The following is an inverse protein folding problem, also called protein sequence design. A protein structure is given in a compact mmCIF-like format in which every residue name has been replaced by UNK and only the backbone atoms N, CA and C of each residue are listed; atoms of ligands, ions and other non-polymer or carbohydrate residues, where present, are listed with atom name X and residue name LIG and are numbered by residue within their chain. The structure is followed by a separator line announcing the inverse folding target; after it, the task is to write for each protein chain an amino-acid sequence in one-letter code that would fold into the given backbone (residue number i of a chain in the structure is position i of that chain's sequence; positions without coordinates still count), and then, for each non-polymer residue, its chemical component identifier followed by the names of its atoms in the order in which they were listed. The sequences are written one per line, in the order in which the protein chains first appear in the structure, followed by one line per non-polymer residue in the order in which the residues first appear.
data_IF_149286566215
#
_entry.id   IF_149286566215
#
_cell.length_a   1.000
_cell.length_b   1.000
_cell.length_c   1.000
_cell.angle_alpha   90.00
_cell.angle_beta   90.00
_cell.angle_gamma   90.00
#
_symmetry.space_group_name_H-M   'P 1'
#
loop_
_entity.id
_entity.type
_entity.pdbx_description
1 polymer ?
#
# COMPACT_ATOMS: atom_id res chain seq x y z
N UNK A 1 -57.40 -2.20 -28.86
CA UNK A 1 -56.09 -2.18 -28.19
C UNK A 1 -56.95 -2.99 -26.80
N UNK A 2 -55.96 -3.98 -26.56
CA UNK A 2 -56.57 -4.69 -25.40
C UNK A 2 -55.35 -4.67 -24.58
N UNK A 3 -56.19 -3.98 -23.03
CA UNK A 3 -55.31 -3.76 -22.18
C UNK A 3 -55.55 -5.19 -21.14
N UNK A 4 -54.40 -5.78 -20.94
CA UNK A 4 -54.23 -6.63 -20.33
C UNK A 4 -54.20 -6.53 -19.25
N UNK A 5 -55.04 -6.77 -18.33
CA UNK A 5 -55.44 -6.18 -16.68
C UNK A 5 -54.85 -7.87 -15.80
N UNK A 6 -53.73 -7.69 -15.94
CA UNK A 6 -52.99 -8.22 -14.68
C UNK A 6 -53.60 -8.74 -13.09
N UNK A 7 -54.68 -9.52 -13.39
CA UNK A 7 -55.32 -9.37 -11.85
C UNK A 7 -54.32 -10.29 -10.70
N UNK A 8 -53.39 -9.24 -10.11
CA UNK A 8 -52.89 -9.96 -9.46
C UNK A 8 -53.44 -10.34 -8.07
N UNK A 9 -53.62 -11.87 -8.16
CA UNK A 9 -53.96 -12.43 -7.15
C UNK A 9 -52.78 -12.61 -5.86
N UNK A 10 -53.23 -11.39 -5.21
CA UNK A 10 -52.40 -11.71 -3.95
C UNK A 10 -53.32 -12.41 -3.03
N UNK A 11 -52.22 -13.43 -3.25
CA UNK A 11 -52.83 -14.72 -2.16
C UNK A 11 -52.31 -14.15 -0.76
N UNK A 12 -53.41 -13.73 -0.26
CA UNK A 12 -53.25 -13.59 1.52
C UNK A 12 -52.94 -14.77 2.11
N UNK A 13 -51.70 -15.72 1.63
CA UNK A 13 -51.24 -16.49 2.78
C UNK A 13 -50.37 -16.42 3.17
N UNK A 14 -50.22 -15.80 4.58
CA UNK A 14 -49.76 -15.27 5.59
C UNK A 14 -48.60 -16.16 5.58
N UNK A 15 -47.81 -16.64 6.00
CA UNK A 15 -47.28 -17.40 6.54
C UNK A 15 -45.86 -17.05 6.63
N UNK A 16 -45.66 -16.93 6.71
CA UNK A 16 -44.68 -16.29 7.06
C UNK A 16 -43.61 -16.74 8.02
N UNK A 17 -43.84 -16.47 8.32
CA UNK A 17 -43.35 -16.90 9.52
C UNK A 17 -42.28 -17.42 9.76
N UNK A 18 -41.60 -17.42 9.37
CA UNK A 18 -41.03 -19.06 10.15
C UNK A 18 -39.82 -18.50 9.80
N UNK A 19 -39.52 -18.27 9.46
CA UNK A 19 -38.31 -18.10 9.04
C UNK A 19 -37.81 -17.49 9.11
N UNK A 20 -37.37 -16.43 10.33
CA UNK A 20 -36.89 -15.91 10.78
C UNK A 20 -35.57 -16.39 11.47
N UNK A 21 -35.56 -17.52 12.18
CA UNK A 21 -34.49 -18.07 12.81
C UNK A 21 -33.35 -18.77 12.12
N UNK A 22 -33.49 -18.77 11.26
CA UNK A 22 -32.21 -19.54 10.42
C UNK A 22 -31.32 -19.05 9.30
N UNK A 23 -31.59 -17.66 8.74
CA UNK A 23 -31.06 -17.03 8.37
C UNK A 23 -29.37 -16.30 9.38
N UNK A 24 -30.11 -15.72 10.62
CA UNK A 24 -28.67 -15.48 11.57
C UNK A 24 -27.76 -16.53 11.99
N UNK A 25 -27.87 -17.77 11.75
CA UNK A 25 -26.76 -18.55 12.03
C UNK A 25 -25.86 -18.57 10.65
N UNK A 26 -26.49 -18.38 9.46
CA UNK A 26 -25.44 -18.29 8.42
C UNK A 26 -24.16 -16.56 8.35
N UNK A 27 -25.03 -15.30 9.01
CA UNK A 27 -24.51 -14.69 9.06
C UNK A 27 -23.38 -14.25 9.70
N UNK A 28 -23.29 -15.46 10.80
CA UNK A 28 -22.46 -15.10 11.66
C UNK A 28 -21.23 -16.19 11.15
N UNK A 29 -21.52 -17.05 10.50
CA UNK A 29 -20.32 -17.72 9.71
C UNK A 29 -19.62 -17.16 8.61
N UNK A 30 -20.33 -16.20 8.07
CA UNK A 30 -19.54 -15.29 7.10
C UNK A 30 -19.10 -14.73 7.01
N UNK A 31 -19.63 -13.60 8.72
CA UNK A 31 -18.71 -12.90 9.41
C UNK A 31 -17.45 -12.92 9.65
N UNK A 32 -16.75 -14.06 10.22
CA UNK A 32 -15.92 -14.91 10.92
C UNK A 32 -14.78 -14.91 9.36
N UNK A 33 -15.34 -15.78 8.31
CA UNK A 33 -14.63 -15.88 7.20
C UNK A 33 -14.17 -14.47 6.69
N UNK A 34 -15.06 -13.65 6.53
CA UNK A 34 -14.80 -12.06 5.84
C UNK A 34 -14.01 -11.44 6.55
N UNK A 35 -13.72 -11.03 8.08
CA UNK A 35 -13.41 -10.82 8.71
C UNK A 35 -11.75 -11.16 8.56
N UNK A 36 -11.84 -12.65 8.41
CA UNK A 36 -10.23 -12.94 8.13
C UNK A 36 -9.31 -12.81 7.13
N UNK A 37 -10.05 -12.78 6.11
CA UNK A 37 -9.72 -12.33 5.03
C UNK A 37 -9.34 -10.88 4.43
N UNK A 38 -10.04 -10.07 5.10
CA UNK A 38 -9.81 -8.74 5.35
C UNK A 38 -8.27 -8.60 6.27
N UNK A 39 -8.30 -9.01 7.04
CA UNK A 39 -6.94 -9.17 7.91
C UNK A 39 -5.67 -9.30 7.26
N UNK A 40 -5.59 -9.91 6.27
CA UNK A 40 -4.84 -10.74 5.54
C UNK A 40 -4.42 -9.77 4.08
N UNK A 41 -5.15 -8.73 3.84
CA UNK A 41 -4.76 -8.09 2.76
C UNK A 41 -4.51 -6.76 2.66
N UNK A 42 -4.64 -5.95 3.57
CA UNK A 42 -4.02 -4.38 3.40
C UNK A 42 -3.01 -3.90 3.78
N UNK A 43 -2.16 -3.77 4.39
CA UNK A 43 -1.15 -2.34 4.31
C UNK A 43 -0.98 -0.93 3.48
N UNK A 44 -1.17 0.07 4.69
CA UNK A 44 -0.49 0.97 4.41
C UNK A 44 0.32 1.59 5.67
N UNK A 45 1.49 1.68 5.09
CA UNK A 45 2.47 2.67 5.95
C UNK A 45 3.26 3.37 5.39
N UNK A 46 3.26 4.99 6.15
CA UNK A 46 4.25 5.92 6.23
C UNK A 46 5.34 5.88 6.99
N UNK A 47 6.32 6.31 6.73
CA UNK A 47 7.29 6.48 7.72
C UNK A 47 8.31 7.95 7.08
N UNK A 48 8.40 8.88 8.25
CA UNK A 48 9.67 9.84 7.83
C UNK A 48 11.19 9.04 7.80
N UNK A 49 11.95 9.38 6.28
CA UNK A 49 13.36 9.11 6.50
C UNK A 49 14.36 10.30 7.06
N UNK A 50 15.28 10.10 7.98
CA UNK A 50 15.63 10.80 8.41
C UNK A 50 17.38 10.79 7.86
N UNK A 51 18.16 12.20 7.55
CA UNK A 51 19.42 12.06 7.26
C UNK A 51 20.24 11.08 8.08
N UNK A 52 21.69 10.85 7.90
CA UNK A 52 22.47 10.14 7.73
C UNK A 52 23.69 11.29 8.61
N UNK A 53 24.49 10.73 9.00
CA UNK A 53 26.05 11.46 9.95
C UNK A 53 26.33 12.86 8.56
N UNK A 54 26.30 11.93 7.49
CA UNK A 54 27.06 12.93 6.27
C UNK A 54 26.37 13.86 6.15
N UNK A 55 24.90 13.50 5.88
CA UNK A 55 23.38 14.62 5.26
C UNK A 55 22.49 14.45 6.42
N UNK A 56 23.39 15.27 7.24
CA UNK A 56 21.93 15.24 9.04
C UNK A 56 20.77 16.47 8.26
N UNK A 57 20.77 17.16 7.22
CA UNK A 57 20.03 18.07 6.86
C UNK A 57 18.87 17.28 6.30
N UNK A 58 19.31 16.65 5.26
CA UNK A 58 18.38 15.42 4.66
C UNK A 58 17.20 15.34 5.05
N UNK A 59 16.39 14.91 4.44
CA UNK A 59 15.11 14.10 5.01
C UNK A 59 14.08 13.69 3.81
N UNK A 60 12.92 12.82 3.95
CA UNK A 60 12.31 12.03 3.01
C UNK A 60 11.27 11.33 4.06
N UNK A 61 10.62 10.23 2.76
CA UNK A 61 9.74 9.92 3.44
C UNK A 61 9.49 8.43 2.46
N UNK A 62 9.13 7.38 2.90
CA UNK A 62 8.72 6.27 2.25
C UNK A 62 7.01 5.65 2.36
N UNK A 63 6.72 5.63 1.62
CA UNK A 63 5.32 4.92 1.58
C UNK A 63 5.26 3.54 0.56
N UNK A 64 4.16 2.61 1.47
CA UNK A 64 4.27 1.82 1.19
C UNK A 64 2.58 0.97 1.42
N UNK A 65 2.13 0.39 0.81
CA UNK A 65 0.99 0.13 0.10
C UNK A 65 0.99 -1.38 -0.24
N UNK A 66 -0.10 -2.34 0.26
CA UNK A 66 0.11 -4.06 -0.40
C UNK A 66 -1.51 -3.69 0.11
N UNK A 67 -1.78 -4.53 -1.43
CA UNK A 67 -3.34 -5.12 -1.41
C UNK A 67 -3.21 -6.56 -2.02
N UNK A 68 -4.05 -7.52 -2.15
CA UNK A 68 -4.46 -8.62 -2.90
C UNK A 68 -3.81 -8.07 -4.36
N UNK A 69 -2.58 -9.26 -4.72
CA UNK A 69 -2.27 -8.78 -6.17
C UNK A 69 -1.19 -7.72 -6.22
N UNK A 70 -1.63 -6.51 -5.60
CA UNK A 70 -0.82 -5.62 -5.91
C UNK A 70 -0.20 -4.74 -4.70
N UNK A 71 1.28 -4.32 -5.05
CA UNK A 71 1.83 -4.03 -4.24
C UNK A 71 2.76 -2.24 -4.44
N UNK A 72 2.60 -1.19 -3.78
CA UNK A 72 3.25 -0.14 -4.02
C UNK A 72 4.06 0.25 -3.35
N UNK A 73 5.58 0.76 -3.39
CA UNK A 73 6.17 1.57 -2.85
C UNK A 73 6.93 3.01 -3.47
N UNK A 74 6.74 3.63 -2.75
CA UNK A 74 7.39 4.99 -3.08
C UNK A 74 8.37 5.73 -2.20
N UNK A 75 9.99 6.35 -2.25
CA UNK A 75 10.79 6.30 -1.55
C UNK A 75 11.12 7.68 -2.22
N UNK A 76 11.18 9.10 -1.30
CA UNK A 76 11.35 10.48 -1.82
C UNK A 76 12.38 11.10 -0.45
N UNK A 77 13.45 11.99 -1.47
CA UNK A 77 14.37 12.24 -0.44
C UNK A 77 14.90 13.93 -1.10
N UNK A 78 14.38 14.54 0.21
CA UNK A 78 14.71 16.13 -0.20
C UNK A 78 15.99 16.75 0.48
N UNK A 79 16.49 18.01 0.12
CA UNK A 79 17.38 18.69 0.92
C UNK A 79 18.72 17.54 0.77
N UNK A 80 19.04 17.14 -0.29
CA UNK A 80 20.18 16.84 -1.07
C UNK A 80 20.89 17.62 -1.85
N UNK A 81 20.70 19.36 -1.86
CA UNK A 81 21.18 19.70 -3.19
C UNK A 81 22.86 19.72 -3.39
N UNK A 82 23.60 19.20 -2.24
CA UNK A 82 25.40 19.01 -2.66
C UNK A 82 25.50 17.72 -3.36
N UNK A 83 24.20 16.93 -3.41
CA UNK A 83 24.02 15.87 -4.88
C UNK A 83 23.37 15.95 -5.70
N UNK A 84 22.97 17.64 -6.16
CA UNK A 84 22.22 17.90 -7.00
C UNK A 84 23.28 17.19 -8.50
N UNK A 85 22.59 16.22 -9.20
CA UNK A 85 23.35 15.58 -10.74
C UNK A 85 23.72 14.51 -10.79
N UNK A 86 23.98 14.19 -9.16
CA UNK A 86 24.17 12.68 -9.14
C UNK A 86 22.95 11.93 -9.04
N UNK A 87 23.59 10.42 -9.02
CA UNK A 87 22.99 9.32 -8.60
C UNK A 87 22.96 8.84 -7.32
N UNK A 88 21.57 8.50 -7.22
CA UNK A 88 21.36 8.03 -5.54
C UNK A 88 20.86 6.71 -5.77
N UNK A 89 21.03 5.55 -4.97
CA UNK A 89 20.28 3.96 -4.93
C UNK A 89 19.53 4.50 -3.96
N UNK A 90 18.10 3.44 -3.93
CA UNK A 90 17.22 3.14 -2.74
C UNK A 90 17.01 1.66 -2.83
N UNK A 91 16.72 1.73 -1.20
CA UNK A 91 16.69 0.13 -0.90
C UNK A 91 15.73 -0.05 0.05
N UNK A 92 15.15 -1.06 -0.14
CA UNK A 92 14.22 -1.51 1.08
C UNK A 92 13.80 -3.12 1.43
N UNK A 93 13.75 -3.14 2.84
CA UNK A 93 13.97 -4.79 2.67
C UNK A 93 15.13 -5.29 2.73
N UNK A 94 16.01 -4.67 2.44
CA UNK A 94 17.72 -5.31 2.11
C UNK A 94 18.28 -5.65 0.68
N UNK A 95 16.64 -4.85 -0.05
CA UNK A 95 16.81 -5.07 -1.97
C UNK A 95 17.17 -3.91 -2.41
N UNK A 96 17.31 -3.74 -3.06
CA UNK A 96 17.77 -2.79 -3.86
C UNK A 96 16.71 -2.57 -5.00
N UNK A 97 15.74 -1.10 -5.06
CA UNK A 97 14.65 -0.61 -5.90
C UNK A 97 14.80 -0.12 -7.15
N UNK A 98 16.26 0.48 -7.17
CA UNK A 98 16.57 1.29 -7.98
C UNK A 98 17.38 2.07 -8.06
N UNK A 99 18.02 3.09 -8.74
CA UNK A 99 18.49 4.19 -8.97
C UNK A 99 18.00 5.50 -9.83
N UNK A 100 18.13 6.77 -9.14
CA UNK A 100 17.65 7.99 -9.44
C UNK A 100 18.68 8.93 -9.06
N UNK A 101 18.39 9.74 -10.40
CA UNK A 101 19.20 10.76 -10.52
C UNK A 101 18.90 12.38 -9.51
N UNK A 102 19.36 13.18 -8.40
CA UNK A 102 18.97 14.06 -8.09
C UNK A 102 18.87 14.88 -8.90
N UNK A 103 18.02 15.73 -8.81
CA UNK A 103 17.67 16.71 -9.73
C UNK A 103 18.01 18.14 -8.66
N UNK A 104 17.81 19.02 -9.38
CA UNK A 104 19.00 20.76 -9.23
C UNK A 104 18.46 21.26 -7.85
N UNK A 105 16.90 20.70 -7.55
CA UNK A 105 16.38 21.12 -6.51
C UNK A 105 17.07 20.25 -5.48
N UNK A 106 17.78 19.59 -5.14
CA UNK A 106 17.82 18.41 -4.19
C UNK A 106 17.12 17.20 -3.82
N UNK A 107 16.11 16.93 -4.89
CA UNK A 107 15.32 15.65 -4.43
C UNK A 107 15.53 14.74 -5.35
N UNK A 108 15.01 13.41 -5.27
CA UNK A 108 15.21 12.28 -5.55
C UNK A 108 13.90 11.29 -5.28
N UNK A 109 13.43 10.82 -5.99
CA UNK A 109 12.50 9.89 -5.88
C UNK A 109 12.30 8.53 -6.87
N UNK A 110 11.83 7.34 -6.23
CA UNK A 110 11.81 6.50 -7.00
C UNK A 110 10.32 5.44 -6.22
N UNK A 111 9.68 5.59 -7.44
CA UNK A 111 8.32 4.73 -7.08
C UNK A 111 8.02 3.35 -7.96
N UNK A 112 7.92 1.97 -7.24
CA UNK A 112 7.71 0.88 -7.65
C UNK A 112 6.14 0.28 -7.54
N UNK A 113 5.67 -0.15 -8.58
CA UNK A 113 4.35 -0.92 -8.49
C UNK A 113 4.78 -1.89 -9.19
N UNK A 114 3.57 -3.24 -8.24
CA UNK A 114 3.46 -4.72 -9.07
C UNK A 114 2.64 -4.69 -10.16
N UNK A 115 1.89 -3.69 -10.63
CA UNK A 115 0.96 -3.67 -11.69
C UNK A 115 1.83 -3.46 -12.77
N UNK A 116 2.40 -2.12 -12.54
CA UNK A 116 3.18 -2.01 -13.44
C UNK A 116 4.32 -3.12 -14.18
N UNK A 117 4.78 -4.41 -13.74
CA UNK A 117 5.18 -5.75 -13.39
C UNK A 117 6.92 -5.28 -13.12
N UNK A 118 6.81 -4.66 -11.86
CA UNK A 118 7.97 -4.01 -11.13
C UNK A 118 8.57 -4.63 -10.14
N UNK A 119 9.58 -4.72 -10.10
CA UNK A 119 9.90 -5.80 -8.67
C UNK A 119 9.55 -4.96 -7.18
N UNK A 120 8.51 -5.06 -6.39
CA UNK A 120 8.28 -4.90 -5.47
C UNK A 120 8.46 -5.51 -4.36
N UNK A 121 9.87 -5.17 -3.22
CA UNK A 121 9.72 -6.63 -1.94
C UNK A 121 8.69 -6.18 -0.90
N UNK A 122 8.17 -7.81 -0.68
CA UNK A 122 7.43 -7.96 0.81
C UNK A 122 8.02 -6.93 1.92
N UNK A 123 7.47 -5.75 2.36
CA UNK A 123 7.78 -4.88 3.35
C UNK A 123 6.78 -5.65 4.44
N UNK A 124 7.40 -5.40 6.00
CA UNK A 124 7.17 -5.73 7.30
C UNK A 124 7.30 -4.89 8.26
N UNK A 125 6.42 -4.85 9.50
CA UNK A 125 7.41 -3.77 10.58
C UNK A 125 8.54 -4.02 10.71
N UNK A 126 9.25 -3.07 10.61
CA UNK A 126 11.39 -3.36 11.15
C UNK A 126 11.49 -3.19 9.95
N UNK A 127 11.01 -3.29 8.37
CA UNK A 127 11.80 -3.32 7.94
C UNK A 127 13.13 -2.14 7.20
N UNK A 128 13.69 -1.77 6.99
CA UNK A 128 14.98 -0.32 7.23
C UNK A 128 14.32 -0.27 5.44
N UNK A 129 14.28 1.25 5.13
CA UNK A 129 14.57 1.96 4.13
C UNK A 129 15.98 2.49 3.72
N UNK A 130 16.28 2.59 2.83
CA UNK A 130 17.63 3.24 3.10
C UNK A 130 17.54 3.91 1.30
N UNK A 131 18.35 5.51 1.66
CA UNK A 131 18.84 6.22 0.26
C UNK A 131 20.64 6.35 0.74
N UNK A 132 21.33 5.58 -0.26
CA UNK A 132 23.20 5.73 -0.71
C UNK A 132 23.17 6.19 -1.15
N UNK A 133 24.50 6.84 -1.75
CA UNK A 133 24.94 7.89 -2.81
C UNK A 133 25.51 6.13 -3.48
N UNK A 134 26.00 6.33 -4.55
CA UNK A 134 26.73 5.71 -5.56
C UNK A 134 28.09 4.84 -4.55
N UNK A 135 28.34 5.73 -3.93
CA UNK A 135 30.45 5.57 -2.68
C UNK A 135 29.28 4.55 -2.02
N UNK A 136 28.35 4.18 -1.50
CA UNK A 136 27.31 3.39 -0.60
C UNK A 136 27.34 4.51 1.16
N UNK A 137 27.55 5.81 1.11
CA UNK A 137 27.32 6.57 2.17
C UNK A 137 25.90 6.74 2.56
N UNK A 138 25.22 6.54 3.19
CA UNK A 138 23.76 6.47 3.28
C UNK A 138 23.23 7.83 3.47
N UNK A 139 22.63 8.59 2.98
CA UNK A 139 21.56 9.57 2.93
C UNK A 139 20.75 10.12 3.76
N UNK A 140 19.61 9.12 3.91
CA UNK A 140 18.44 9.00 4.57
C UNK A 140 18.41 7.33 4.85
N UNK A 141 17.78 7.38 5.97
CA UNK A 141 17.19 5.68 6.47
C UNK A 141 15.74 6.13 7.40
N UNK A 142 15.04 5.27 7.12
CA UNK A 142 13.97 4.97 8.55
C UNK A 142 13.65 3.64 8.56
N UNK A 143 12.66 2.98 9.57
CA UNK A 143 11.97 1.84 9.46
C UNK A 143 10.44 1.78 9.50
N UNK A 144 10.11 0.94 8.66
CA UNK A 144 8.58 0.89 8.65
C UNK A 144 7.65 0.05 10.08
#
# INVERSE_FOLDING_TARGET
MSILRIKSKVAAGGIAVLVAATPTVAIASQSGSASARAAAATANWQIPLRGGTAYRTASGSAQYQSQPGQRDLQVEVQRIRSLAGSTVIFSAAGKTLGRAKVSALGQADISRNTELRQAVPSIARGSRVTVRTTGGKVIVSGRF
#
